data_IF_632597135021
#
_entry.id   IF_632597135021
#
_cell.length_a   1.000
_cell.length_b   1.000
_cell.length_c   1.000
_cell.angle_alpha   90.00
_cell.angle_beta   90.00
_cell.angle_gamma   90.00
#
_symmetry.space_group_name_H-M   'P 1'
#
loop_
_entity.id
_entity.type
_entity.pdbx_description
1 polymer ?
#
# COMPACT_ATOMS: atom_id res chain seq x y z
N UNK A 1 34.27 -66.35 25.97
CA UNK A 1 34.14 -66.83 27.38
C UNK A 1 34.73 -65.27 28.00
N UNK A 2 33.76 -64.83 28.74
CA UNK A 2 34.11 -63.71 29.74
C UNK A 2 35.79 -63.05 30.10
N UNK A 3 34.83 -61.66 30.71
CA UNK A 3 35.92 -60.93 31.29
C UNK A 3 37.25 -60.62 31.23
N UNK A 4 36.81 -59.35 31.37
CA UNK A 4 38.74 -58.60 32.17
C UNK A 4 38.70 -57.08 31.87
N UNK A 5 37.99 -55.80 32.76
CA UNK A 5 37.96 -54.93 32.76
C UNK A 5 39.88 -54.54 33.22
N UNK A 6 40.28 -53.53 33.24
CA UNK A 6 41.23 -53.13 33.60
C UNK A 6 41.18 -51.40 33.34
N UNK A 7 40.59 -50.46 33.81
CA UNK A 7 40.58 -48.94 33.82
C UNK A 7 42.11 -48.76 34.09
N UNK A 8 42.77 -47.60 33.48
CA UNK A 8 43.93 -46.89 33.82
C UNK A 8 42.89 -45.44 33.30
N UNK A 9 43.18 -44.44 34.49
CA UNK A 9 43.17 -43.18 34.06
C UNK A 9 44.06 -42.49 33.96
N UNK A 10 43.90 -41.53 32.87
CA UNK A 10 44.98 -40.58 32.48
C UNK A 10 45.21 -39.09 33.53
N UNK A 11 46.05 -38.51 34.15
CA UNK A 11 46.03 -37.51 34.66
C UNK A 11 45.21 -36.37 32.88
N UNK A 12 44.60 -35.60 34.11
CA UNK A 12 44.50 -34.01 33.30
C UNK A 12 45.32 -33.17 33.34
N UNK A 13 46.48 -32.84 32.50
CA UNK A 13 47.48 -32.08 32.22
C UNK A 13 46.87 -30.83 31.21
N UNK A 14 47.37 -29.73 31.89
CA UNK A 14 46.41 -28.75 31.71
C UNK A 14 47.73 -27.95 29.82
N UNK A 15 46.74 -28.31 28.71
CA UNK A 15 47.44 -27.12 28.13
C UNK A 15 46.36 -25.73 28.11
N UNK A 16 46.78 -24.61 28.60
CA UNK A 16 46.62 -23.32 28.17
C UNK A 16 47.38 -23.17 27.47
N UNK A 17 46.11 -23.02 25.58
CA UNK A 17 46.66 -21.88 24.86
C UNK A 17 46.49 -20.67 25.09
N UNK A 18 47.23 -19.78 25.50
CA UNK A 18 47.14 -18.41 25.18
C UNK A 18 47.10 -18.01 23.89
N UNK A 19 45.61 -18.22 23.79
CA UNK A 19 44.72 -17.34 22.33
C UNK A 19 44.22 -16.07 22.82
N UNK A 20 45.03 -14.78 21.80
CA UNK A 20 44.96 -13.74 22.00
C UNK A 20 43.23 -13.49 21.82
N UNK A 21 42.65 -12.50 22.82
CA UNK A 21 41.35 -11.97 23.07
C UNK A 21 41.09 -11.36 21.94
N UNK A 22 40.38 -11.92 21.03
CA UNK A 22 40.13 -11.25 19.58
C UNK A 22 38.68 -10.47 20.52
N UNK A 23 38.96 -9.21 20.70
CA UNK A 23 37.57 -8.18 20.78
C UNK A 23 36.21 -8.81 20.09
N UNK A 24 35.40 -9.03 20.09
CA UNK A 24 34.26 -9.67 19.48
C UNK A 24 33.94 -8.43 18.49
N UNK A 25 33.40 -8.47 17.44
CA UNK A 25 33.17 -7.67 16.74
C UNK A 25 32.18 -6.80 17.35
N UNK A 26 32.34 -5.39 17.85
CA UNK A 26 31.40 -4.53 18.11
C UNK A 26 30.28 -4.38 17.08
N UNK A 27 29.22 -4.74 17.49
CA UNK A 27 27.76 -5.07 16.86
C UNK A 27 27.78 -3.64 16.53
N UNK A 28 27.72 -3.02 15.48
CA UNK A 28 27.36 -2.36 14.78
C UNK A 28 26.06 -2.13 14.50
N UNK A 29 25.48 -1.10 15.41
CA UNK A 29 24.16 -0.90 15.17
C UNK A 29 23.67 -0.73 13.93
N UNK A 30 22.56 -1.33 13.15
CA UNK A 30 22.08 -1.57 11.96
C UNK A 30 21.90 -0.21 11.70
N UNK A 31 22.94 0.27 10.50
CA UNK A 31 22.61 1.36 9.72
C UNK A 31 20.75 1.39 9.47
N UNK A 32 20.45 2.38 9.88
CA UNK A 32 18.93 2.08 9.62
C UNK A 32 18.94 2.87 8.29
N UNK A 33 18.60 2.41 7.47
CA UNK A 33 18.25 2.16 5.99
C UNK A 33 17.51 3.65 5.81
N UNK A 34 17.75 4.60 5.38
CA UNK A 34 16.87 5.85 4.80
C UNK A 34 15.81 4.84 3.89
N UNK A 35 14.85 4.46 4.46
CA UNK A 35 13.62 3.70 3.69
C UNK A 35 13.72 5.50 2.52
N UNK A 36 13.71 4.89 1.25
CA UNK A 36 12.81 5.21 0.14
C UNK A 36 11.29 4.96 -0.45
N UNK A 37 10.85 6.01 -0.34
CA UNK A 37 9.21 6.00 -1.15
C UNK A 37 8.98 5.91 -2.39
N UNK A 38 8.11 4.93 -2.57
CA UNK A 38 8.29 5.36 -4.32
C UNK A 38 6.34 5.76 -4.47
N UNK A 39 6.14 6.85 -4.76
CA UNK A 39 4.64 6.99 -5.26
C UNK A 39 4.41 6.43 -6.92
N UNK A 40 3.39 6.11 -6.69
CA UNK A 40 2.16 5.93 -7.93
C UNK A 40 1.46 6.29 -7.92
N UNK A 41 0.36 6.64 -9.19
CA UNK A 41 -0.81 6.97 -9.51
C UNK A 41 -1.73 6.15 -10.07
N UNK A 42 -2.59 5.43 -9.66
CA UNK A 42 -3.55 4.92 -10.41
C UNK A 42 -4.83 5.73 -10.67
N UNK A 43 -5.03 5.40 -11.98
CA UNK A 43 -6.10 6.51 -12.65
C UNK A 43 -6.77 5.81 -14.16
N UNK A 44 -7.36 6.61 -14.78
CA UNK A 44 -7.43 6.44 -16.12
C UNK A 44 -7.10 7.47 -17.16
N UNK A 45 -6.35 6.61 -18.05
CA UNK A 45 -5.99 7.68 -19.26
C UNK A 45 -7.20 7.47 -20.79
N UNK A 46 -7.14 8.25 -21.42
CA UNK A 46 -7.54 8.77 -22.77
C UNK A 46 -6.81 8.44 -23.90
N UNK A 47 -7.29 7.19 -24.61
CA UNK A 47 -7.13 7.72 -25.80
C UNK A 47 -7.51 7.76 -27.08
N UNK A 48 -7.19 8.27 -28.58
CA UNK A 48 -8.00 8.08 -29.32
C UNK A 48 -8.17 6.74 -29.89
N UNK A 49 -9.40 6.68 -30.39
CA UNK A 49 -10.29 5.17 -31.40
C UNK A 49 -9.28 5.26 -32.49
N UNK A 50 -8.43 4.03 -33.21
CA UNK A 50 -7.80 4.08 -34.35
C UNK A 50 -8.24 4.65 -35.08
N UNK A 51 -10.01 4.92 -35.41
CA UNK A 51 -10.93 4.97 -36.57
C UNK A 51 -11.31 6.56 -35.66
N UNK A 52 -10.85 8.06 -35.58
CA UNK A 52 -11.12 9.42 -35.13
C UNK A 52 -12.83 9.38 -35.31
N UNK A 53 -13.88 8.87 -36.08
CA UNK A 53 -14.85 8.76 -35.74
C UNK A 53 -15.91 8.32 -35.26
N UNK A 54 -15.27 7.22 -34.27
CA UNK A 54 -15.36 6.63 -32.56
C UNK A 54 -15.33 7.20 -31.43
N UNK A 55 -14.23 8.06 -31.50
CA UNK A 55 -13.92 9.35 -30.87
C UNK A 55 -12.86 8.91 -29.80
N UNK A 56 -12.81 8.32 -28.17
CA UNK A 56 -12.12 8.28 -27.91
C UNK A 56 -12.40 7.10 -26.59
N UNK A 57 -11.76 6.26 -26.24
CA UNK A 57 -11.78 5.22 -24.98
C UNK A 57 -10.65 5.53 -23.83
N UNK A 58 -11.50 4.79 -22.60
CA UNK A 58 -10.68 5.10 -21.27
C UNK A 58 -10.46 3.11 -20.70
N UNK A 59 -9.05 3.44 -20.28
CA UNK A 59 -8.70 2.38 -19.70
C UNK A 59 -7.47 3.07 -18.78
N UNK A 60 -7.86 1.75 -17.56
CA UNK A 60 -7.11 1.87 -16.32
C UNK A 60 -5.36 2.02 -16.37
N UNK A 61 -4.35 2.91 -16.09
CA UNK A 61 -3.38 2.94 -16.60
C UNK A 61 -2.78 3.82 -15.00
N UNK A 62 -1.42 3.53 -14.55
CA UNK A 62 -0.77 4.17 -13.47
C UNK A 62 0.58 5.14 -13.86
N UNK A 63 0.59 6.30 -13.32
CA UNK A 63 1.66 6.74 -13.38
C UNK A 63 2.64 7.00 -12.24
N UNK A 64 4.05 6.43 -12.42
CA UNK A 64 5.10 6.73 -11.47
C UNK A 64 5.46 8.31 -11.18
N UNK A 65 5.32 8.68 -10.16
CA UNK A 65 5.38 10.03 -9.86
C UNK A 65 7.10 10.33 -9.51
N UNK A 66 7.75 9.02 -9.14
CA UNK A 66 9.03 9.07 -8.49
C UNK A 66 9.48 8.33 -7.18
N UNK A 67 10.47 8.55 -6.81
CA UNK A 67 11.04 8.28 -5.48
C UNK A 67 11.53 9.26 -4.75
N UNK A 68 11.19 9.53 -3.23
CA UNK A 68 11.19 10.43 -2.09
C UNK A 68 12.22 9.86 -1.00
N UNK A 69 12.99 10.41 -0.82
CA UNK A 69 13.77 10.02 0.52
C UNK A 69 12.72 10.87 2.01
N UNK A 70 11.76 10.89 2.23
CA UNK A 70 11.19 11.02 2.91
C UNK A 70 9.43 11.16 2.49
N UNK A 71 9.02 10.14 3.47
CA UNK A 71 7.45 10.37 3.66
C UNK A 71 6.37 11.46 3.49
N UNK A 72 7.20 12.29 4.68
CA UNK A 72 6.30 13.80 4.40
C UNK A 72 6.90 14.61 3.27
N UNK A 73 7.93 14.05 2.53
CA UNK A 73 8.20 14.83 1.03
C UNK A 73 7.30 14.21 -0.07
N UNK A 74 7.11 13.37 0.16
CA UNK A 74 6.14 12.47 -0.79
C UNK A 74 4.61 12.53 -0.98
N UNK A 75 4.04 12.94 0.67
CA UNK A 75 2.64 13.51 1.04
C UNK A 75 3.04 14.44 0.28
N UNK A 76 3.49 15.58 0.75
CA UNK A 76 3.43 17.09 0.28
C UNK A 76 3.33 17.31 -1.35
N UNK A 77 4.41 16.35 -2.09
CA UNK A 77 4.38 16.09 -3.36
C UNK A 77 3.08 15.88 -4.57
N UNK A 78 2.34 15.23 -3.43
CA UNK A 78 1.14 14.56 -4.06
C UNK A 78 0.16 15.36 -4.08
N UNK A 79 0.17 15.66 -2.99
CA UNK A 79 -1.08 17.13 -2.56
C UNK A 79 -0.78 18.59 -3.17
N UNK A 80 0.58 18.84 -3.51
CA UNK A 80 0.86 19.78 -4.29
C UNK A 80 0.59 19.83 -5.81
N UNK A 81 0.95 18.67 -6.38
CA UNK A 81 0.52 18.21 -7.78
C UNK A 81 -0.74 17.88 -7.89
N UNK A 82 -2.05 17.14 -7.23
CA UNK A 82 -2.93 17.36 -7.34
C UNK A 82 -3.78 18.40 -7.01
N UNK A 83 -3.44 19.44 -6.21
CA UNK A 83 -4.14 20.87 -5.79
C UNK A 83 -3.72 21.19 -7.32
N UNK A 84 -2.24 21.07 -8.25
CA UNK A 84 -2.17 22.24 -9.74
C UNK A 84 -2.69 21.08 -10.76
N UNK A 85 -3.42 20.10 -10.76
CA UNK A 85 -3.49 19.37 -11.59
C UNK A 85 -2.49 18.71 -12.46
N UNK A 86 -1.65 18.48 -11.96
CA UNK A 86 -0.17 18.17 -12.52
C UNK A 86 0.67 16.63 -11.91
N UNK A 87 -0.18 16.01 -12.37
CA UNK A 87 0.19 14.40 -11.86
C UNK A 87 1.09 13.82 -12.71
N UNK A 88 1.05 14.66 -14.21
CA UNK A 88 1.90 13.64 -15.15
C UNK A 88 0.49 13.37 -16.56
N UNK A 89 1.02 12.86 -17.31
CA UNK A 89 0.72 11.95 -18.70
C UNK A 89 0.72 10.59 -18.15
N UNK A 90 -0.16 9.78 -18.53
CA UNK A 90 -0.14 8.23 -18.92
C UNK A 90 0.90 8.34 -20.06
N UNK A 91 1.19 6.91 -20.32
CA UNK A 91 1.96 6.51 -21.52
C UNK A 91 1.92 7.02 -22.65
N UNK A 92 2.49 7.07 -23.80
CA UNK A 92 2.59 7.84 -24.79
C UNK A 92 1.68 7.13 -25.93
N UNK A 93 0.58 8.79 -26.35
CA UNK A 93 -0.30 8.35 -26.92
C UNK A 93 -1.44 8.64 -26.17
N UNK A 94 -1.68 8.88 -24.95
CA UNK A 94 -2.78 9.17 -23.87
C UNK A 94 -2.63 10.72 -24.16
N UNK A 95 -4.21 10.94 -24.61
CA UNK A 95 -5.02 12.40 -24.73
C UNK A 95 -5.17 12.98 -23.32
N UNK A 96 -5.76 12.41 -21.97
CA UNK A 96 -5.07 13.19 -20.80
C UNK A 96 -5.42 11.57 -19.87
N UNK A 97 -5.28 12.12 -18.58
CA UNK A 97 -4.98 11.00 -17.60
C UNK A 97 -5.98 11.94 -16.33
N UNK A 98 -7.01 10.86 -15.83
CA UNK A 98 -7.96 11.42 -14.83
C UNK A 98 -6.77 10.46 -13.25
N UNK A 99 -6.51 10.73 -12.67
CA UNK A 99 -5.97 10.51 -11.20
C UNK A 99 -7.01 10.31 -10.10
N UNK A 100 -7.03 8.99 -9.47
CA UNK A 100 -7.71 8.27 -8.81
C UNK A 100 -7.48 8.17 -7.39
N UNK A 101 -6.12 7.37 -7.03
CA UNK A 101 -5.31 6.62 -6.40
C UNK A 101 -4.26 7.09 -5.86
N UNK A 102 -3.86 6.89 -5.38
CA UNK A 102 -2.11 7.31 -5.08
C UNK A 102 -1.56 6.18 -3.78
N UNK A 103 -0.61 5.67 -4.42
CA UNK A 103 -0.28 4.77 -3.49
C UNK A 103 1.46 4.70 -2.84
N UNK A 104 1.95 5.04 -2.11
CA UNK A 104 3.07 5.53 -1.74
C UNK A 104 3.80 3.85 -0.82
N UNK A 105 4.60 3.29 -1.36
CA UNK A 105 5.39 1.85 -0.91
C UNK A 105 7.05 2.53 -0.50
N UNK A 106 7.12 1.70 0.21
CA UNK A 106 8.68 1.74 0.77
C UNK A 106 9.78 0.91 -0.25
N UNK A 107 11.08 0.85 -0.18
CA UNK A 107 11.91 -0.12 -0.73
C UNK A 107 11.85 -1.77 -1.02
N UNK A 108 10.85 -1.55 0.23
CA UNK A 108 10.64 -3.51 -0.14
C UNK A 108 9.27 -3.55 -0.64
N UNK A 109 8.59 -2.55 -1.22
CA UNK A 109 7.39 -2.62 -1.99
C UNK A 109 5.90 -2.67 -1.02
N UNK A 110 6.43 -2.47 0.52
CA UNK A 110 4.87 -2.33 1.47
C UNK A 110 4.39 -1.20 1.32
N UNK A 111 3.24 -0.96 1.51
CA UNK A 111 2.22 -0.16 1.29
C UNK A 111 2.36 0.37 2.65
N UNK A 112 2.86 1.98 2.44
CA UNK A 112 3.42 2.67 3.23
C UNK A 112 1.89 3.49 3.69
N UNK A 113 1.36 4.71 2.46
CA UNK A 113 -0.16 4.91 2.73
C UNK A 113 -0.52 5.05 1.26
N UNK A 114 -1.98 5.37 1.20
CA UNK A 114 -2.68 5.57 -0.18
C UNK A 114 -3.73 6.88 0.01
N UNK A 115 -4.00 7.58 -1.03
CA UNK A 115 -5.24 8.70 -0.62
C UNK A 115 -5.94 8.82 -2.26
N UNK A 116 -7.20 8.77 -1.93
CA UNK A 116 -8.24 8.41 -3.20
C UNK A 116 -8.17 10.48 -3.41
N UNK A 117 -8.25 10.26 -5.00
CA UNK A 117 -7.97 11.75 -5.49
C UNK A 117 -10.04 12.21 -5.53
N UNK A 118 -10.01 13.11 -4.89
CA UNK A 118 -11.25 13.57 -4.56
C UNK A 118 -11.95 15.42 -5.34
N UNK A 119 -11.37 15.82 -6.72
CA UNK A 119 -11.00 16.79 -6.96
C UNK A 119 -9.61 17.19 -7.02
N UNK A 120 -9.52 18.60 -6.19
CA UNK A 120 -8.34 19.08 -6.52
C UNK A 120 -7.45 18.94 -5.13
N UNK A 121 -7.71 17.49 -4.36
CA UNK A 121 -7.65 16.62 -3.14
C UNK A 121 -7.51 15.48 -2.74
N UNK A 122 -6.50 15.28 -1.63
CA UNK A 122 -6.05 14.08 -1.63
C UNK A 122 -7.00 13.46 0.02
N UNK A 123 -8.20 12.68 -0.31
CA UNK A 123 -8.57 12.00 0.67
C UNK A 123 -8.03 10.91 1.05
N UNK A 124 -7.29 10.93 2.16
CA UNK A 124 -6.19 9.69 2.42
C UNK A 124 -7.15 8.89 3.37
N UNK A 125 -6.49 7.51 3.10
CA UNK A 125 -6.87 6.29 3.74
C UNK A 125 -6.24 6.41 4.67
N UNK A 126 -6.95 6.22 5.79
CA UNK A 126 -7.17 5.69 7.33
C UNK A 126 -6.17 4.49 7.38
N UNK A 127 -4.74 4.10 8.05
CA UNK A 127 -4.42 3.16 8.28
C UNK A 127 -5.51 2.62 9.13
N UNK A 128 -6.00 1.26 8.92
CA UNK A 128 -6.35 0.21 9.97
C UNK A 128 -5.56 0.01 11.74
N UNK A 129 -5.88 0.25 12.44
CA UNK A 129 -5.08 -0.12 13.99
C UNK A 129 -4.66 -1.26 14.64
N UNK A 130 -5.96 -2.21 14.05
CA UNK A 130 -5.32 -3.78 14.26
C UNK A 130 -5.90 -4.70 13.39
N UNK A 131 -5.13 -5.61 13.71
CA UNK A 131 -5.22 -7.42 13.00
C UNK A 131 -6.76 -7.44 12.58
N UNK A 132 -7.98 -7.36 13.55
CA UNK A 132 -9.07 -7.79 13.55
C UNK A 132 -9.47 -6.77 12.63
N UNK A 133 -9.19 -5.35 12.59
CA UNK A 133 -10.01 -4.48 11.87
C UNK A 133 -9.07 -4.90 10.02
N UNK A 134 -7.93 -5.40 10.16
CA UNK A 134 -7.63 -5.59 9.02
C UNK A 134 -8.44 -6.74 8.19
N UNK A 135 -8.68 -7.75 9.27
CA UNK A 135 -9.31 -8.76 8.85
C UNK A 135 -10.77 -8.41 8.03
N UNK A 136 -11.53 -7.84 9.03
CA UNK A 136 -12.99 -6.93 8.23
C UNK A 136 -12.38 -6.29 6.95
N UNK A 137 -11.73 -5.35 6.99
CA UNK A 137 -11.59 -4.71 5.50
C UNK A 137 -11.27 -5.57 4.42
N UNK A 138 -9.91 -6.19 4.45
CA UNK A 138 -10.20 -7.91 3.48
C UNK A 138 -11.49 -8.90 3.28
N UNK A 139 -11.77 -8.94 3.99
CA UNK A 139 -13.55 -9.70 4.29
C UNK A 139 -14.57 -8.86 2.83
N UNK A 140 -14.26 -7.42 3.13
CA UNK A 140 -15.05 -6.47 2.80
C UNK A 140 -14.57 -6.18 0.64
N UNK A 141 -13.12 -5.91 0.85
CA UNK A 141 -12.36 -6.27 -0.16
C UNK A 141 -12.70 -7.26 -1.02
N UNK A 142 -12.98 -8.79 -0.33
CA UNK A 142 -12.80 -9.65 -1.47
C UNK A 142 -14.55 -9.64 -1.63
N UNK A 143 -15.24 -9.52 -1.24
CA UNK A 143 -16.55 -9.50 -1.74
C UNK A 143 -17.17 -8.18 -2.09
N UNK A 144 -16.16 -7.56 -2.41
CA UNK A 144 -16.26 -6.37 -3.80
C UNK A 144 -15.82 -6.66 -5.06
N UNK A 145 -14.74 -7.68 -4.65
CA UNK A 145 -14.11 -8.38 -5.53
C UNK A 145 -14.86 -9.46 -6.52
N UNK A 146 -15.60 -10.11 -5.23
CA UNK A 146 -16.63 -11.55 -5.99
C UNK A 146 -17.40 -10.78 -6.82
N UNK A 147 -18.20 -9.61 -6.39
CA UNK A 147 -19.12 -8.58 -7.09
C UNK A 147 -19.22 -8.23 -7.86
N UNK A 148 -17.80 -7.16 -8.45
CA UNK A 148 -17.15 -7.03 -9.27
C UNK A 148 -17.63 -7.88 -10.96
N UNK A 149 -16.62 -9.49 -9.73
CA UNK A 149 -16.55 -10.29 -10.82
C UNK A 149 -17.90 -10.68 -11.24
N UNK A 150 -18.60 -11.00 -10.79
CA UNK A 150 -20.28 -11.61 -11.00
C UNK A 150 -20.57 -10.15 -11.80
N UNK A 151 -20.72 -8.53 -11.75
CA UNK A 151 -21.20 -7.91 -12.56
C UNK A 151 -20.70 -7.67 -13.94
N UNK A 152 -19.43 -7.70 -14.14
CA UNK A 152 -18.42 -8.43 -15.50
C UNK A 152 -19.35 -9.78 -16.27
N UNK A 153 -19.10 -10.33 -15.69
CA UNK A 153 -20.40 -11.87 -15.89
C UNK A 153 -21.58 -11.52 -16.56
N UNK A 154 -22.48 -9.82 -16.54
CA UNK A 154 -23.71 -9.61 -16.71
C UNK A 154 -23.55 -8.75 -18.05
N UNK A 155 -22.14 -8.14 -18.05
CA UNK A 155 -21.57 -7.28 -19.18
C UNK A 155 -21.63 -5.65 -18.50
N UNK A 156 -22.03 -5.67 -17.34
CA UNK A 156 -21.95 -4.35 -16.19
C UNK A 156 -20.49 -4.01 -16.04
N UNK A 157 -19.44 -3.39 -16.93
CA UNK A 157 -18.48 -3.04 -16.75
C UNK A 157 -17.95 -1.94 -16.02
N UNK A 158 -19.08 -0.96 -16.41
CA UNK A 158 -19.30 0.20 -15.44
C UNK A 158 -19.36 -0.12 -13.91
N UNK A 159 -20.51 -0.54 -13.19
CA UNK A 159 -20.49 -0.96 -12.04
C UNK A 159 -19.47 -2.09 -11.76
N UNK A 160 -18.82 -3.02 -12.46
CA UNK A 160 -17.56 -4.15 -12.47
C UNK A 160 -16.27 -2.93 -11.87
N UNK A 161 -16.13 -2.00 -12.82
CA UNK A 161 -15.03 -1.10 -12.60
C UNK A 161 -15.08 -0.11 -11.25
N UNK A 162 -16.11 0.33 -11.01
CA UNK A 162 -16.44 1.19 -9.76
C UNK A 162 -16.12 0.47 -8.48
N UNK A 163 -16.88 -1.01 -8.28
CA UNK A 163 -16.55 -2.05 -7.03
C UNK A 163 -15.04 -2.42 -6.88
N UNK A 164 -14.45 -2.63 -8.19
CA UNK A 164 -12.97 -2.92 -7.91
C UNK A 164 -12.21 -1.49 -7.46
N UNK A 165 -12.43 0.03 -8.16
CA UNK A 165 -11.64 0.89 -7.12
C UNK A 165 -12.26 1.23 -5.74
N UNK A 166 -13.34 0.74 -5.32
CA UNK A 166 -13.69 0.89 -4.25
C UNK A 166 -13.52 0.06 -3.44
N UNK A 167 -12.68 -1.30 -3.53
CA UNK A 167 -11.51 -2.90 -3.00
C UNK A 167 -10.37 -1.54 -3.09
N UNK A 168 -9.75 -0.92 -4.35
CA UNK A 168 -8.37 -0.60 -4.24
C UNK A 168 -8.66 0.31 -3.23
N UNK A 169 -9.45 1.41 -2.63
CA UNK A 169 -9.71 2.45 -2.04
C UNK A 169 -9.51 1.68 -0.33
N UNK A 170 -9.95 0.44 0.04
CA UNK A 170 -10.00 -0.02 1.22
C UNK A 170 -8.62 -0.74 1.15
N UNK A 171 -8.70 -0.96 0.23
CA UNK A 171 -6.62 -1.67 0.13
C UNK A 171 -5.79 -0.71 0.69
N UNK A 172 -6.30 0.57 0.49
CA UNK A 172 -5.07 1.73 0.62
C UNK A 172 -5.32 1.71 2.37
N UNK A 173 -6.19 1.02 3.03
CA UNK A 173 -6.22 1.38 4.66
C UNK A 173 -5.66 0.18 4.80
N UNK A 174 -5.20 -0.62 4.60
CA UNK A 174 -4.30 -1.94 4.85
C UNK A 174 -3.05 -1.80 4.48
N UNK A 175 -2.31 -0.78 5.71
CA UNK A 175 -1.10 -0.49 5.44
C UNK A 175 -0.20 -1.08 6.11
N UNK A 176 0.70 -1.06 5.68
CA UNK A 176 1.99 -2.55 6.51
C UNK A 176 1.95 -2.07 8.02
N UNK A 177 1.85 -3.04 8.43
CA UNK A 177 2.02 -3.12 9.93
C UNK A 177 3.36 -2.18 10.91
N UNK A 178 4.53 -2.03 9.76
CA UNK A 178 5.50 -1.15 10.33
C UNK A 178 5.28 -0.36 10.02
N UNK A 179 4.58 0.38 9.16
CA UNK A 179 4.18 2.07 8.50
C UNK A 179 3.08 2.52 9.41
N UNK A 180 1.92 1.54 9.86
CA UNK A 180 1.17 2.24 10.50
C UNK A 180 0.87 3.29 11.57
N UNK A 181 2.05 3.18 12.04
CA UNK A 181 1.89 4.51 13.35
C UNK A 181 2.31 5.84 12.88
N UNK A 182 3.24 5.34 11.86
CA UNK A 182 4.06 6.48 11.12
C UNK A 182 3.43 6.92 10.12
N UNK A 183 2.54 6.33 9.27
CA UNK A 183 1.79 6.49 8.26
C UNK A 183 0.57 8.01 8.80
N UNK A 184 0.09 7.64 9.80
CA UNK A 184 -1.15 7.80 10.86
C UNK A 184 -0.63 8.86 11.42
N UNK A 185 0.89 9.65 11.49
CA UNK A 185 1.49 10.71 12.27
C UNK A 185 1.45 11.50 11.38
N UNK A 186 2.57 10.90 10.10
CA UNK A 186 2.57 11.84 8.94
C UNK A 186 1.15 12.83 7.82
N UNK A 187 0.46 11.82 7.78
CA UNK A 187 -1.15 11.91 7.08
C UNK A 187 -1.69 13.12 7.87
N UNK A 188 -1.81 14.32 7.08
CA UNK A 188 -2.80 15.28 7.59
C UNK A 188 -4.19 14.91 7.67
N UNK A 189 -4.39 15.67 8.46
CA UNK A 189 -6.25 15.26 9.38
C UNK A 189 -7.31 15.62 8.37
N UNK A 190 -7.13 14.71 7.11
CA UNK A 190 -8.54 15.19 6.13
C UNK A 190 -9.70 14.25 7.38
N UNK A 191 -10.28 15.13 7.93
CA UNK A 191 -11.48 14.00 8.58
C UNK A 191 -12.80 14.25 7.38
N UNK A 192 -12.76 13.07 7.07
CA UNK A 192 -14.43 12.37 7.31
C UNK A 192 -14.69 10.89 7.56
N UNK A 193 -14.93 10.41 8.72
CA UNK A 193 -15.72 9.05 9.19
C UNK A 193 -17.19 9.57 7.69
N UNK A 194 -16.68 9.01 6.87
CA UNK A 194 -18.27 7.79 6.03
C UNK A 194 -18.87 7.19 7.09
N UNK A 195 -19.73 8.00 8.21
CA UNK A 195 -20.79 7.21 8.64
C UNK A 195 -21.87 6.72 7.58
N UNK A 196 -22.25 5.75 7.22
CA UNK A 196 -23.01 5.03 6.92
C UNK A 196 -24.44 5.57 7.48
N UNK A 197 -25.02 6.69 6.72
CA UNK A 197 -26.73 7.54 7.47
C UNK A 197 -27.54 6.09 7.45
N UNK A 198 -27.77 5.40 7.97
CA UNK A 198 -28.88 4.44 8.06
C UNK A 198 -29.68 5.71 8.59
N UNK A 199 -30.96 5.85 7.26
CA UNK A 199 -31.87 6.15 7.48
C UNK A 199 -32.90 5.40 6.73
N UNK A 200 -33.78 4.39 7.26
CA UNK A 200 -35.33 3.96 7.58
C UNK A 200 -36.00 4.98 8.27
N UNK A 201 -36.99 5.32 8.43
CA UNK A 201 -37.90 4.68 7.18
C UNK A 201 -39.70 5.40 7.27
N UNK A 202 -40.28 4.98 6.91
CA UNK A 202 -42.11 5.28 6.76
C UNK A 202 -42.33 6.17 6.35
N UNK A 203 -43.39 6.09 5.38
CA UNK A 203 -44.82 6.38 5.13
C UNK A 203 -45.49 7.64 5.83
N UNK A 204 -46.69 8.54 5.57
CA UNK A 204 -47.58 8.70 4.26
C UNK A 204 -48.53 10.06 5.01
N UNK A 205 -49.78 10.48 4.20
CA UNK A 205 -50.14 10.51 2.71
C UNK A 205 -50.53 12.09 2.66
N UNK A 206 -50.88 12.18 1.26
CA UNK A 206 -51.81 12.73 1.25
C UNK A 206 -51.97 13.19 -0.42
#
# INVERSE_FOLDING_TARGET
MLNGLQKHYLPLGALFLDLPLVDPPVRSAPVRRVSQFSVCCDGQAEYPEDDPIYGTFLTESVVDLGVFDSLDQAIAVIEARTARDDIGSASEGALSFSPRLFKVSDDDGRLVCAGEVRGEHVNWCVPVVSDEGAEQVSAKIEALHSEASFEMGWDNFSTARRLRFEASVLEGRLVDPLWRDAARTALPMTAKVLDPQKGGSDADPA
#
